data_IF_468938456923
#
_entry.id   IF_468938456923
#
_cell.length_a   1.000
_cell.length_b   1.000
_cell.length_c   1.000
_cell.angle_alpha   90.00
_cell.angle_beta   90.00
_cell.angle_gamma   90.00
#
_symmetry.space_group_name_H-M   'P 1'
#
loop_
_entity.id
_entity.type
_entity.pdbx_description
1 polymer ?
#
# COMPACT_ATOMS: atom_id res chain seq x y z
N UNK A 1 9.77 9.06 9.48
CA UNK A 1 10.15 8.19 8.99
C UNK A 1 11.02 8.10 8.41
N UNK A 2 12.22 8.72 8.40
CA UNK A 2 13.34 8.80 8.15
C UNK A 2 14.12 8.05 8.78
N UNK A 3 13.88 8.18 10.64
CA UNK A 3 14.30 7.26 11.41
C UNK A 3 14.02 5.77 11.59
N UNK A 4 12.49 5.17 11.03
CA UNK A 4 12.18 4.10 10.64
C UNK A 4 13.21 3.44 9.85
N UNK A 5 13.13 4.49 8.61
CA UNK A 5 13.20 3.72 7.19
C UNK A 5 14.47 4.97 6.54
N UNK A 6 15.68 4.83 6.70
CA UNK A 6 16.56 5.65 6.70
C UNK A 6 16.94 5.77 5.28
N UNK A 7 16.82 5.06 4.36
CA UNK A 7 16.94 4.84 2.60
C UNK A 7 15.50 5.47 1.99
N UNK A 8 14.81 6.17 2.86
CA UNK A 8 14.00 7.36 2.22
C UNK A 8 14.19 8.44 2.25
N UNK A 9 15.33 8.82 3.29
CA UNK A 9 16.19 9.90 3.31
C UNK A 9 16.40 10.81 1.46
N UNK A 10 16.86 10.10 0.85
CA UNK A 10 17.35 10.35 -0.57
C UNK A 10 16.16 9.49 -1.69
N UNK A 11 16.37 10.16 -2.84
CA UNK A 11 15.82 10.11 -4.24
C UNK A 11 17.01 10.08 -5.03
N UNK A 12 18.49 9.98 -4.48
CA UNK A 12 19.67 9.98 -5.33
C UNK A 12 20.02 8.34 -5.82
N UNK A 13 20.15 8.38 -7.19
CA UNK A 13 20.37 6.99 -7.95
C UNK A 13 19.40 5.97 -7.46
N UNK A 14 17.58 5.90 -7.19
CA UNK A 14 17.03 5.03 -6.96
C UNK A 14 17.18 3.68 -7.81
N UNK A 15 16.99 2.69 -7.24
CA UNK A 15 16.70 1.28 -7.87
C UNK A 15 15.90 0.74 -9.08
N UNK A 16 14.91 1.99 -9.01
CA UNK A 16 13.65 2.25 -10.19
C UNK A 16 13.88 3.30 -10.65
N UNK A 17 12.70 3.75 -11.68
CA UNK A 17 12.69 4.98 -12.50
C UNK A 17 12.70 6.08 -11.41
N UNK A 18 13.22 7.31 -11.40
CA UNK A 18 13.26 8.30 -10.38
C UNK A 18 11.93 8.65 -10.19
N UNK A 19 11.00 8.74 -11.27
CA UNK A 19 10.01 8.90 -10.96
C UNK A 19 8.69 8.60 -9.71
N UNK A 20 8.81 7.15 -9.69
CA UNK A 20 8.49 6.41 -8.54
C UNK A 20 9.19 6.62 -6.96
N UNK A 21 10.58 7.52 -7.30
CA UNK A 21 11.31 7.23 -6.32
C UNK A 21 10.57 8.53 -5.20
N UNK A 22 10.03 8.40 -3.82
CA UNK A 22 9.47 9.23 -3.24
C UNK A 22 10.31 9.46 -1.90
N UNK A 23 10.73 10.38 -1.14
CA UNK A 23 11.66 10.80 0.06
C UNK A 23 10.56 10.52 1.34
N UNK A 24 11.00 10.44 2.43
CA UNK A 24 9.94 10.46 3.35
C UNK A 24 9.60 11.83 3.70
N UNK A 25 9.64 12.80 3.02
CA UNK A 25 9.24 14.15 3.35
C UNK A 25 7.72 14.31 2.26
N UNK A 26 7.84 13.56 1.51
CA UNK A 26 6.76 13.34 0.13
C UNK A 26 6.18 11.91 0.91
N UNK A 27 6.71 10.71 1.20
CA UNK A 27 5.53 10.09 1.60
C UNK A 27 4.75 10.41 3.01
N UNK A 28 5.42 10.86 4.20
CA UNK A 28 5.22 11.47 5.29
C UNK A 28 3.61 11.89 5.43
N UNK A 29 3.36 13.00 4.77
CA UNK A 29 2.08 13.86 4.53
C UNK A 29 1.05 13.11 3.90
N UNK A 30 1.51 12.39 2.13
CA UNK A 30 0.51 11.47 2.13
C UNK A 30 -0.24 10.31 2.73
N UNK A 31 0.94 9.47 3.75
CA UNK A 31 0.58 8.89 4.68
C UNK A 31 -0.47 9.04 5.70
N UNK A 32 -0.63 10.27 6.22
CA UNK A 32 -1.32 10.63 7.28
C UNK A 32 -2.48 11.19 6.26
N UNK A 33 -2.57 11.63 5.46
CA UNK A 33 -4.03 11.48 4.78
C UNK A 33 -4.72 10.11 4.32
N UNK A 34 -3.77 9.05 4.14
CA UNK A 34 -4.41 7.93 3.60
C UNK A 34 -5.03 7.49 5.26
N UNK A 35 -4.30 8.02 6.38
CA UNK A 35 -4.62 7.33 7.82
C UNK A 35 -6.19 7.85 8.16
N UNK A 36 -6.26 9.03 7.92
CA UNK A 36 -7.73 10.51 8.28
C UNK A 36 -8.47 10.07 7.39
N UNK A 37 -8.68 9.40 5.62
CA UNK A 37 -9.31 9.32 5.04
C UNK A 37 -10.04 7.59 4.99
N UNK A 38 -8.96 6.88 5.79
CA UNK A 38 -9.70 5.15 6.41
C UNK A 38 -9.97 5.06 7.92
N UNK A 39 -10.10 6.10 8.63
CA UNK A 39 -10.56 6.14 9.63
C UNK A 39 -9.04 4.92 11.02
N UNK A 40 -7.97 5.53 10.08
CA UNK A 40 -7.04 4.67 10.87
C UNK A 40 -6.43 5.33 12.48
N UNK A 41 -6.85 5.11 13.49
CA UNK A 41 -6.63 5.77 14.70
C UNK A 41 -5.90 5.14 15.78
N UNK A 42 -5.27 3.71 15.32
CA UNK A 42 -5.16 3.32 16.83
C UNK A 42 -3.29 2.77 16.22
N UNK A 43 -2.68 2.97 16.58
CA UNK A 43 -0.66 2.40 16.70
C UNK A 43 -0.53 1.38 15.82
N UNK A 44 -1.19 0.33 16.11
CA UNK A 44 -1.23 -0.82 15.70
C UNK A 44 -1.79 -1.03 13.86
N UNK A 45 -2.60 -0.27 13.64
CA UNK A 45 -3.35 -0.17 12.58
C UNK A 45 -2.52 0.94 11.57
N UNK A 46 -1.73 2.02 12.15
CA UNK A 46 -1.12 2.87 11.35
C UNK A 46 0.41 2.00 11.16
N UNK A 47 1.06 1.72 12.30
CA UNK A 47 2.08 0.46 11.75
C UNK A 47 1.73 -0.22 10.98
N UNK A 48 1.10 -0.80 10.56
CA UNK A 48 0.29 -2.40 9.70
C UNK A 48 0.67 -1.62 8.58
N UNK A 49 0.26 -0.19 8.13
CA UNK A 49 -0.12 0.18 6.82
C UNK A 49 1.51 0.52 6.55
N UNK A 50 2.31 1.89 6.82
CA UNK A 50 3.60 2.09 7.22
C UNK A 50 4.31 1.02 6.76
N UNK A 51 4.58 -0.18 7.77
CA UNK A 51 5.13 -1.14 7.43
C UNK A 51 4.76 -1.98 6.38
N UNK A 52 3.39 -2.35 5.83
CA UNK A 52 2.95 -2.71 4.25
C UNK A 52 3.34 -1.80 3.01
N UNK A 53 3.60 -0.65 3.59
CA UNK A 53 4.07 0.56 2.18
C UNK A 53 5.64 0.72 2.12
N UNK A 54 6.09 0.61 2.91
CA UNK A 54 7.82 0.40 3.30
C UNK A 54 8.31 -0.35 2.81
N UNK A 55 7.52 -1.78 2.84
CA UNK A 55 8.08 -3.00 2.11
C UNK A 55 7.88 -2.75 1.07
N UNK A 56 6.63 -3.07 0.27
CA UNK A 56 5.88 -3.18 -0.77
C UNK A 56 6.77 -2.39 -1.74
N UNK A 57 6.77 -1.02 -1.32
CA UNK A 57 7.40 -0.15 -2.05
C UNK A 57 9.31 0.03 -2.22
N UNK A 58 9.93 -0.56 -1.83
CA UNK A 58 11.34 -0.50 -1.55
C UNK A 58 11.73 0.92 -0.55
N UNK A 59 10.85 0.85 0.51
CA UNK A 59 11.24 2.48 1.19
C UNK A 59 10.33 3.20 0.56
N UNK A 60 9.66 3.64 -0.59
CA UNK A 60 9.09 4.40 -1.12
C UNK A 60 9.54 4.64 -2.70
N UNK A 61 10.22 3.72 -3.04
CA UNK A 61 11.28 4.26 -4.47
C UNK A 61 10.58 3.28 -5.32
N UNK A 62 9.67 2.32 -4.73
CA UNK A 62 8.88 1.90 -6.29
C UNK A 62 7.43 2.31 -5.91
N UNK A 63 6.85 2.38 -7.37
CA UNK A 63 5.34 2.46 -7.87
C UNK A 63 4.41 1.42 -8.33
N UNK A 64 5.08 0.89 -9.13
CA UNK A 64 4.72 -0.44 -9.73
C UNK A 64 5.83 -1.84 -9.69
N UNK A 65 5.26 -2.70 -9.67
CA UNK A 65 5.72 -4.03 -10.02
C UNK A 65 6.70 -4.29 -11.41
N UNK A 66 8.34 -3.97 -11.00
CA UNK A 66 9.06 -4.05 -12.13
C UNK A 66 9.50 -5.77 -13.06
N UNK A 67 8.74 -6.40 -11.84
CA UNK A 67 9.16 -7.72 -12.15
C UNK A 67 7.83 -7.92 -13.39
N UNK A 68 7.81 -9.24 -14.97
CA UNK A 68 7.06 -9.31 -15.74
C UNK A 68 5.84 -10.29 -15.56
N UNK A 69 6.02 -11.04 -14.34
CA UNK A 69 5.14 -11.84 -13.77
C UNK A 69 3.97 -11.41 -13.59
N UNK A 70 3.56 -10.33 -13.10
CA UNK A 70 2.12 -9.38 -12.18
C UNK A 70 1.61 -8.40 -13.30
N UNK A 71 1.21 -8.23 -14.27
CA UNK A 71 0.73 -7.48 -14.92
C UNK A 71 -0.09 -6.47 -14.23
N UNK A 72 -0.06 -5.23 -14.22
CA UNK A 72 -0.76 -4.39 -13.54
C UNK A 72 -0.99 -4.20 -11.91
N UNK A 73 -0.34 -4.78 -11.61
CA UNK A 73 0.04 -5.06 -10.09
C UNK A 73 1.17 -3.21 -9.67
N UNK A 74 0.77 -2.60 -8.68
CA UNK A 74 1.18 -1.56 -7.96
C UNK A 74 0.65 -1.23 -6.95
N UNK A 75 0.58 0.66 -7.56
CA UNK A 75 0.90 1.61 -5.97
C UNK A 75 2.07 1.34 -5.06
N UNK A 76 2.40 1.96 -3.98
CA UNK A 76 3.80 1.79 -2.95
C UNK A 76 2.55 0.47 -2.21
N UNK A 77 1.70 0.21 -1.79
CA UNK A 77 0.87 -1.11 -1.39
C UNK A 77 1.87 -2.39 -2.28
N UNK A 78 1.90 -2.36 -3.43
CA UNK A 78 2.12 -3.55 -4.67
C UNK A 78 0.57 -4.57 -4.35
N UNK A 79 -0.57 -3.48 -4.72
CA UNK A 79 -1.74 -4.04 -4.84
C UNK A 79 -2.10 -5.39 -5.96
N UNK A 80 -2.46 -6.22 -5.72
CA UNK A 80 -2.43 -7.05 -7.35
C UNK A 80 -3.69 -6.47 -8.41
N UNK A 81 -3.46 -6.59 -9.45
CA UNK A 81 -4.31 -6.32 -10.08
C UNK A 81 -5.74 -6.07 -10.55
N UNK A 82 -6.69 -7.23 -9.29
CA UNK A 82 -7.81 -6.95 -9.79
C UNK A 82 -7.96 -6.22 -8.16
N UNK A 83 -7.33 -5.87 -7.11
CA UNK A 83 -7.76 -4.95 -6.29
C UNK A 83 -7.25 -3.28 -6.70
N UNK A 84 -5.94 -3.26 -7.86
CA UNK A 84 -6.69 -2.04 -8.42
C UNK A 84 -7.29 -1.81 -9.02
N UNK A 85 -8.10 -2.60 -9.95
CA UNK A 85 -9.33 -2.22 -10.56
C UNK A 85 -10.16 -1.60 -9.40
N UNK A 86 -10.13 -2.62 -8.20
CA UNK A 86 -11.27 -2.48 -7.53
C UNK A 86 -11.30 -1.06 -6.49
N UNK A 87 -9.79 -0.85 -6.22
CA UNK A 87 -9.18 0.47 -5.61
C UNK A 87 -9.95 1.96 -6.62
N UNK A 88 -9.27 1.67 -7.53
CA UNK A 88 -9.61 2.81 -8.65
C UNK A 88 -11.16 2.82 -8.34
N UNK A 89 -11.93 1.78 -8.58
CA UNK A 89 -13.47 1.91 -9.04
C UNK A 89 -14.08 2.26 -7.63
N UNK A 90 -13.53 2.65 -6.36
CA UNK A 90 -14.09 2.78 -4.88
C UNK A 90 -13.85 4.40 -5.30
N UNK A 91 -13.11 5.16 -6.32
CA UNK A 91 -12.84 6.20 -6.26
C UNK A 91 -14.10 7.23 -7.67
N UNK A 92 -14.78 7.75 -6.52
CA UNK A 92 -15.59 8.28 -8.01
C UNK A 92 -15.62 8.62 -9.15
N UNK A 93 -14.47 9.51 -9.45
CA UNK A 93 -14.30 10.47 -10.20
C UNK A 93 -13.48 9.80 -10.90
N UNK A 94 -13.01 8.34 -11.03
CA UNK A 94 -11.94 7.77 -11.81
C UNK A 94 -13.03 5.98 -12.18
N UNK A 95 -14.37 6.01 -11.75
CA UNK A 95 -15.16 4.98 -12.42
C UNK A 95 -15.52 5.06 -14.09
N UNK A 96 -15.79 6.40 -14.66
CA UNK A 96 -15.50 6.64 -15.97
C UNK A 96 -14.55 6.05 -16.76
N UNK A 97 -13.35 6.51 -16.40
CA UNK A 97 -11.89 6.40 -16.76
C UNK A 97 -11.83 4.53 -16.34
N UNK A 98 -12.31 3.85 -15.57
CA UNK A 98 -11.80 2.60 -15.59
C UNK A 98 -12.67 1.89 -16.06
N UNK A 99 -14.00 2.04 -16.21
CA UNK A 99 -15.21 1.46 -17.77
C UNK A 99 -14.44 1.89 -18.66
N UNK A 100 -13.80 2.61 -19.35
CA UNK A 100 -13.45 2.90 -20.34
C UNK A 100 -12.24 2.25 -21.12
N UNK A 101 -11.58 1.74 -20.09
CA UNK A 101 -10.09 0.59 -19.93
C UNK A 101 -10.59 -0.77 -20.10
N UNK A 102 -11.73 -1.19 -20.09
CA UNK A 102 -12.40 -2.24 -20.18
C UNK A 102 -11.37 -3.34 -19.70
N UNK A 103 -10.95 -3.01 -18.78
CA UNK A 103 -10.21 -4.73 -18.22
C UNK A 103 -8.64 -4.57 -18.63
N UNK A 104 -7.82 -3.47 -19.16
CA UNK A 104 -6.92 -2.88 -19.41
C UNK A 104 -5.78 -2.73 -17.97
N UNK A 105 -4.46 -3.02 -17.84
CA UNK A 105 -3.70 -2.90 -16.97
C UNK A 105 -3.29 -1.65 -16.89
N UNK A 106 -4.07 -0.69 -17.49
CA UNK A 106 -3.32 0.53 -17.52
C UNK A 106 -4.41 1.41 -16.66
N UNK A 107 -5.47 0.49 -16.44
CA UNK A 107 -6.12 0.97 -14.91
C UNK A 107 -5.38 1.00 -13.23
N UNK A 108 -4.50 0.94 -13.29
CA UNK A 108 -2.97 0.95 -12.46
C UNK A 108 -2.67 2.40 -12.60
N UNK A 109 -2.56 3.09 -13.95
CA UNK A 109 -2.10 4.87 -14.04
C UNK A 109 -2.95 5.22 -13.31
N UNK A 110 -4.35 4.92 -12.95
CA UNK A 110 -5.14 5.99 -12.67
C UNK A 110 -4.69 6.01 -11.00
N UNK A 111 -4.31 5.09 -10.25
CA UNK A 111 -3.85 5.82 -8.94
C UNK A 111 -2.50 5.41 -8.62
N UNK A 112 -1.65 5.71 -9.57
CA UNK A 112 -0.23 5.82 -9.00
C UNK A 112 0.20 6.99 -8.53
N UNK A 113 -1.10 8.36 -9.15
CA UNK A 113 -0.22 9.69 -8.30
C UNK A 113 -0.53 10.26 -7.33
N UNK A 114 0.08 11.19 -6.35
CA UNK A 114 -0.28 11.84 -5.69
C UNK A 114 -0.54 10.90 -4.68
N UNK A 115 -1.59 11.09 -3.65
CA UNK A 115 -2.19 10.67 -2.49
C UNK A 115 -2.61 9.29 -2.55
N UNK A 116 -3.36 8.97 -3.88
CA UNK A 116 -4.31 7.68 -4.33
C UNK A 116 -2.90 6.81 -4.17
N UNK A 117 -1.69 6.38 -4.48
CA UNK A 117 -0.72 5.54 -4.54
C UNK A 117 -0.40 5.04 -2.80
N UNK A 118 -0.45 5.90 -1.72
CA UNK A 118 -0.30 6.28 -0.47
C UNK A 118 -1.61 5.32 0.07
N UNK A 119 -2.71 5.73 -0.21
CA UNK A 119 -4.17 5.19 -0.03
C UNK A 119 -4.53 3.64 -0.03
N UNK A 120 -4.16 3.23 -1.04
CA UNK A 120 -4.02 2.17 -1.51
C UNK A 120 -4.26 0.93 -0.51
N UNK A 121 -2.87 0.84 0.63
CA UNK A 121 -3.05 -0.12 1.93
C UNK A 121 -4.30 0.07 2.91
N UNK A 122 -4.21 1.44 3.02
CA UNK A 122 -5.18 2.28 3.88
C UNK A 122 -6.81 1.45 3.43
N UNK A 123 -6.88 1.95 2.18
CA UNK A 123 -8.55 1.50 1.18
C UNK A 123 -8.07 0.16 1.62
N UNK A 124 -7.05 -1.00 1.36
CA UNK A 124 -7.18 -1.82 1.18
C UNK A 124 -7.85 -3.21 2.91
N UNK A 125 -7.23 -2.63 3.91
CA UNK A 125 -7.66 -2.99 5.31
C UNK A 125 -9.49 -2.95 5.72
N UNK A 126 -9.02 -1.69 5.17
CA UNK A 126 -10.63 -0.62 5.23
C UNK A 126 -12.03 -1.53 4.24
N UNK A 127 -11.65 -1.65 3.54
CA UNK A 127 -12.67 -1.81 2.14
C UNK A 127 -12.46 -2.81 1.20
N UNK A 128 -11.04 -3.26 1.04
CA UNK A 128 -10.49 -4.24 0.38
C UNK A 128 -11.21 -5.63 0.23
N UNK A 129 -11.98 -6.28 -0.75
CA UNK A 129 -12.88 -7.25 -0.75
C UNK A 129 -12.00 -8.51 -0.20
N UNK A 130 -10.75 -8.75 -0.23
CA UNK A 130 -10.07 -10.05 -0.32
C UNK A 130 -9.76 -10.06 1.22
N UNK A 131 -10.15 -8.84 2.22
CA UNK A 131 -9.45 -8.46 3.90
C UNK A 131 -10.47 -8.79 4.75
N UNK A 132 -10.21 -10.22 5.57
CA UNK A 132 -11.48 -10.19 6.35
C UNK A 132 -11.91 -8.90 6.89
N UNK A 133 -12.94 -8.46 7.48
CA UNK A 133 -13.60 -7.73 8.40
C UNK A 133 -13.24 -7.55 9.97
N UNK A 134 -12.83 -8.34 10.39
CA UNK A 134 -12.33 -8.56 11.31
C UNK A 134 -10.86 -7.43 11.34
N UNK A 135 -10.28 -7.50 10.56
CA UNK A 135 -8.57 -7.36 10.43
C UNK A 135 -8.39 -5.66 11.09
N UNK A 136 -9.11 -4.81 10.88
CA UNK A 136 -8.92 -3.13 11.85
C UNK A 136 -9.18 -3.65 13.21
N UNK A 137 -9.83 -4.45 13.92
CA UNK A 137 -10.04 -4.43 15.08
C UNK A 137 -9.12 -4.86 15.87
N UNK A 138 -8.50 -6.13 15.00
CA UNK A 138 -7.25 -7.12 15.03
C UNK A 138 -5.96 -5.84 15.43
N UNK A 139 -5.76 -5.04 14.59
CA UNK A 139 -5.08 -4.60 14.47
C UNK A 139 -4.93 -3.04 15.45
N UNK A 140 -6.20 -2.77 15.68
CA UNK A 140 -6.43 -2.22 16.96
C UNK A 140 -5.60 -2.20 18.55
N UNK A 141 -5.60 -3.74 18.74
CA UNK A 141 -5.00 -4.30 20.14
C UNK A 141 -3.93 -4.38 20.00
N UNK A 142 -2.98 -3.81 19.22
CA UNK A 142 -1.50 -3.07 19.31
C UNK A 142 -0.79 -4.38 19.54
N UNK A 143 -1.07 -5.71 18.49
CA UNK A 143 -0.08 -6.68 19.28
C UNK A 143 0.88 -7.09 17.84
N UNK A 144 2.18 -7.69 18.02
CA UNK A 144 1.93 -8.89 16.76
C UNK A 144 1.17 -9.48 16.32
N UNK A 145 0.04 -10.39 16.98
CA UNK A 145 -0.77 -11.16 16.63
C UNK A 145 -1.89 -10.43 15.53
N UNK A 146 -1.80 -9.21 15.88
CA UNK A 146 -2.75 -8.42 15.35
C UNK A 146 -2.20 -8.13 13.27
N UNK A 147 -0.93 -7.88 13.60
CA UNK A 147 -0.19 -8.05 12.03
C UNK A 147 0.01 -9.13 12.01
N UNK A 148 0.55 -10.59 12.47
CA UNK A 148 0.35 -11.76 11.77
C UNK A 148 -0.76 -12.22 11.13
N UNK A 149 -2.14 -11.58 11.64
CA UNK A 149 -3.03 -11.89 10.75
C UNK A 149 -3.75 -10.94 9.44
N UNK A 150 -3.23 -9.83 9.83
CA UNK A 150 -3.05 -8.86 8.74
C UNK A 150 -1.99 -9.15 7.90
N UNK A 151 -0.95 -9.90 8.04
CA UNK A 151 -0.07 -10.17 6.65
C UNK A 151 -0.53 -11.85 5.84
N UNK A 152 -1.20 -12.73 6.99
CA UNK A 152 -1.61 -14.16 6.54
C UNK A 152 -3.22 -14.31 6.07
N UNK A 153 -4.18 -13.55 6.49
CA UNK A 153 -5.55 -13.36 6.50
C UNK A 153 -5.64 -12.22 5.35
N UNK A 154 -5.50 -10.92 5.31
CA UNK A 154 -5.77 -9.90 4.57
C UNK A 154 -4.59 -9.38 3.56
N UNK A 155 -3.64 -9.33 3.47
CA UNK A 155 -2.57 -9.63 2.32
C UNK A 155 -2.14 -10.85 1.49
N UNK A 156 -2.49 -11.94 2.26
CA UNK A 156 -2.20 -13.40 2.10
C UNK A 156 -0.86 -13.68 0.89
N UNK A 157 0.45 -12.75 2.15
CA UNK A 157 1.46 -12.89 1.52
C UNK A 157 2.31 -14.09 2.36
N UNK A 158 1.90 -15.00 2.80
CA UNK A 158 1.78 -16.40 3.20
C UNK A 158 1.60 -16.97 4.47
N UNK A 159 1.74 -17.86 5.33
CA UNK A 159 0.97 -18.11 6.34
C UNK A 159 1.82 -17.69 7.80
N UNK A 160 3.48 -17.09 7.48
CA UNK A 160 3.81 -16.27 8.29
C UNK A 160 4.28 -15.23 8.28
N UNK A 161 4.79 -13.95 9.02
CA UNK A 161 5.27 -13.02 8.62
C UNK A 161 7.14 -13.34 8.34
N UNK A 162 7.03 -13.32 7.36
CA UNK A 162 8.93 -13.05 7.01
C UNK A 162 9.62 -11.95 7.43
N UNK A 163 10.95 -12.50 7.66
CA UNK A 163 11.89 -11.43 8.31
C UNK A 163 11.78 -9.96 7.79
N UNK A 164 11.12 -9.94 5.90
CA UNK A 164 11.45 -8.93 5.59
C UNK A 164 10.74 -7.57 6.12
N UNK A 165 8.84 -8.24 6.33
CA UNK A 165 7.84 -7.69 7.02
C UNK A 165 8.18 -7.75 8.84
N UNK A 166 9.03 -8.39 9.30
CA UNK A 166 8.81 -8.42 10.59
C UNK A 166 10.12 -7.17 10.96
N UNK A 167 10.77 -6.63 10.54
CA UNK A 167 11.46 -5.56 10.04
C UNK A 167 11.01 -4.41 10.00
N UNK A 168 10.09 -4.51 9.50
CA UNK A 168 8.95 -3.06 8.64
C UNK A 168 8.24 -2.54 10.03
N UNK A 169 7.67 -3.61 10.76
CA UNK A 169 7.03 -3.45 12.18
C UNK A 169 7.59 -2.65 12.92
#
# INVERSE_FOLDING_TARGET
LERAYPSSKTCDNPPFPKEECDTAAIAAPNIELSYIRYSLTTLGQKAAILATLALESANFKANINHSTNRPGQGTKAMLMFPNIVAFANSIDMLKSRVKELGGSHHVRDLVLPGNTTYAAAAWYVASGPACPKDTMGRLSADKWAGFEYYVAKCLRAGDKVDEARKKKW
#
